data_IF_619090988026
#
_entry.id   IF_619090988026
#
_cell.length_a   1.000
_cell.length_b   1.000
_cell.length_c   1.000
_cell.angle_alpha   90.00
_cell.angle_beta   90.00
_cell.angle_gamma   90.00
#
_symmetry.space_group_name_H-M   'P 1'
#
loop_
_entity.id
_entity.type
_entity.pdbx_description
1 polymer ?
#
# COMPACT_ATOMS: atom_id res chain seq x y z
N UNK A 1 -16.94 -17.35 3.56
CA UNK A 1 -17.54 -16.54 4.04
C UNK A 1 -17.01 -15.29 3.40
N UNK A 2 -17.90 -14.58 2.61
CA UNK A 2 -17.33 -13.30 2.16
C UNK A 2 -17.36 -12.17 3.00
N UNK A 3 -15.84 -11.84 3.05
CA UNK A 3 -15.04 -10.78 3.83
C UNK A 3 -15.77 -9.47 3.11
N UNK A 4 -16.35 -8.98 4.05
CA UNK A 4 -16.97 -7.54 4.04
C UNK A 4 -16.37 -6.50 3.40
N UNK A 5 -16.04 -5.46 2.51
CA UNK A 5 -15.43 -4.52 2.40
C UNK A 5 -15.26 -3.43 3.44
N UNK A 6 -14.59 -2.78 3.91
CA UNK A 6 -14.69 -1.90 4.54
C UNK A 6 -15.82 -0.56 4.78
N UNK A 7 -15.98 0.03 3.69
CA UNK A 7 -17.36 0.27 3.58
C UNK A 7 -18.80 -0.36 4.27
N UNK A 8 -18.82 -1.29 3.87
CA UNK A 8 -19.47 -2.46 4.20
C UNK A 8 -19.67 -2.72 5.82
N UNK A 9 -18.85 -2.85 5.84
CA UNK A 9 -18.28 -3.13 7.29
C UNK A 9 -18.45 -2.12 8.55
N UNK A 10 -18.39 -0.51 8.15
CA UNK A 10 -17.94 0.63 8.79
C UNK A 10 -19.75 0.52 8.83
N UNK A 11 -20.52 0.53 8.22
CA UNK A 11 -21.92 0.83 7.76
C UNK A 11 -22.91 -0.14 8.41
N UNK A 12 -22.21 -1.31 8.74
CA UNK A 12 -22.47 -2.34 9.58
C UNK A 12 -22.47 -1.75 11.18
N UNK A 13 -21.30 -1.42 11.65
CA UNK A 13 -20.49 -0.98 12.56
C UNK A 13 -21.20 -0.21 13.23
N UNK A 14 -21.64 1.12 12.20
CA UNK A 14 -22.51 2.06 12.30
C UNK A 14 -23.67 2.04 13.28
N UNK A 15 -24.62 1.12 12.13
CA UNK A 15 -25.55 0.60 12.81
C UNK A 15 -25.85 -0.21 13.72
N UNK A 16 -25.02 -1.20 14.16
CA UNK A 16 -24.82 -1.73 15.25
C UNK A 16 -24.88 -0.42 16.76
N UNK A 17 -23.43 0.16 16.71
CA UNK A 17 -23.32 1.24 17.64
C UNK A 17 -24.39 2.42 17.90
N UNK A 18 -25.27 2.75 17.21
CA UNK A 18 -25.94 3.65 17.31
C UNK A 18 -27.08 2.69 17.82
N UNK A 19 -27.31 1.71 17.79
CA UNK A 19 -28.25 1.22 18.73
C UNK A 19 -27.67 0.37 20.14
N UNK A 20 -26.86 0.59 20.63
CA UNK A 20 -26.09 -0.20 21.75
C UNK A 20 -26.48 1.07 22.69
N UNK A 21 -26.38 -0.06 24.02
CA UNK A 21 -26.41 1.34 25.18
C UNK A 21 -25.01 1.42 25.79
N UNK A 22 -24.80 2.56 26.44
CA UNK A 22 -23.37 2.89 26.72
C UNK A 22 -23.08 1.79 27.50
N UNK A 23 -23.58 0.75 28.60
CA UNK A 23 -22.62 -0.40 29.02
C UNK A 23 -22.29 -1.26 28.13
N UNK A 24 -23.35 -1.47 26.92
CA UNK A 24 -22.68 -2.37 25.85
C UNK A 24 -21.62 -1.97 25.31
N UNK A 25 -21.57 -0.94 24.91
CA UNK A 25 -20.43 0.12 23.80
C UNK A 25 -19.29 -0.03 25.10
N UNK A 26 -19.38 0.01 26.23
CA UNK A 26 -17.97 -0.06 27.29
C UNK A 26 -17.68 -1.33 27.13
N UNK A 27 -18.48 -2.72 26.93
CA UNK A 27 -18.71 -3.95 27.51
C UNK A 27 -17.43 -4.31 25.96
N UNK A 28 -18.03 -3.64 25.15
CA UNK A 28 -17.44 -4.21 23.08
C UNK A 28 -15.98 -3.50 23.22
N UNK A 29 -15.34 -2.27 24.01
CA UNK A 29 -14.12 -1.91 23.69
C UNK A 29 -13.27 -2.54 25.06
N UNK A 30 -13.95 -3.12 25.77
CA UNK A 30 -12.91 -4.14 26.47
C UNK A 30 -12.38 -5.14 26.46
N UNK A 31 -13.96 -5.55 25.17
CA UNK A 31 -13.28 -7.26 24.80
C UNK A 31 -12.19 -6.94 23.56
N UNK A 32 -12.23 -6.10 22.57
CA UNK A 32 -11.48 -5.37 21.96
C UNK A 32 -10.13 -5.02 22.52
N UNK A 33 -10.43 -4.44 23.10
CA UNK A 33 -9.25 -4.41 24.26
C UNK A 33 -8.18 -5.43 24.72
N UNK A 34 -8.32 -6.62 25.34
CA UNK A 34 -8.55 -7.88 25.18
C UNK A 34 -7.82 -8.73 24.09
N UNK A 35 -8.43 -8.62 23.01
CA UNK A 35 -7.79 -9.22 21.98
C UNK A 35 -6.90 -8.50 21.21
N UNK A 36 -6.35 -7.44 21.12
CA UNK A 36 -5.56 -6.70 20.64
C UNK A 36 -4.05 -7.10 20.80
N UNK A 37 -3.17 -7.76 19.68
CA UNK A 37 -1.94 -7.56 20.30
C UNK A 37 -1.19 -6.29 20.47
N UNK A 38 0.04 -7.17 21.54
CA UNK A 38 0.94 -6.30 21.92
C UNK A 38 0.91 -4.56 21.57
N UNK A 39 1.53 -4.92 20.36
CA UNK A 39 1.90 -4.10 19.43
C UNK A 39 1.26 -3.07 18.83
N UNK A 40 -0.23 -3.15 19.18
CA UNK A 40 -1.48 -2.39 18.97
C UNK A 40 -2.09 -1.75 20.08
N UNK A 41 -1.86 -2.09 21.36
CA UNK A 41 -2.08 -1.50 22.37
C UNK A 41 -2.11 0.13 22.59
N UNK A 42 -0.71 0.43 22.29
CA UNK A 42 -0.85 1.63 22.71
C UNK A 42 -1.35 2.60 21.24
N UNK A 43 -1.13 2.27 20.03
CA UNK A 43 -2.18 3.03 19.35
C UNK A 43 -3.68 3.41 19.42
N UNK A 44 -4.19 1.80 20.24
CA UNK A 44 -5.51 1.95 20.56
C UNK A 44 -6.34 2.48 21.93
N UNK A 45 -5.04 2.89 22.70
CA UNK A 45 -5.09 3.78 23.69
C UNK A 45 -4.89 5.29 23.73
N UNK A 46 -4.39 5.38 22.41
CA UNK A 46 -4.12 6.89 21.63
C UNK A 46 -5.27 6.91 21.24
N UNK A 47 -5.82 6.46 20.61
CA UNK A 47 -7.31 6.91 19.77
C UNK A 47 -8.31 6.96 20.76
N UNK A 48 -8.28 6.01 21.65
CA UNK A 48 -9.35 5.91 22.90
C UNK A 48 -9.25 7.35 23.36
N UNK A 49 -8.17 7.66 24.21
CA UNK A 49 -8.23 9.03 24.65
C UNK A 49 -8.59 9.90 23.48
N UNK A 50 -8.37 10.45 22.32
CA UNK A 50 -8.78 11.35 21.66
C UNK A 50 -9.81 11.16 20.95
N UNK A 51 -10.99 9.86 21.20
CA UNK A 51 -12.43 10.13 20.63
C UNK A 51 -12.98 10.23 22.63
N UNK A 52 -12.39 10.21 23.69
CA UNK A 52 -13.13 11.14 25.03
C UNK A 52 -13.00 12.06 24.56
N UNK A 53 -11.68 12.71 24.63
CA UNK A 53 -10.97 14.00 24.00
C UNK A 53 -12.72 14.88 23.19
N UNK A 54 -13.18 14.19 22.95
CA UNK A 54 -13.83 14.91 21.62
C UNK A 54 -15.17 15.53 22.14
N UNK A 55 -15.43 15.01 23.11
CA UNK A 55 -16.57 15.17 23.96
C UNK A 55 -17.39 17.09 24.17
N UNK A 56 -15.66 17.92 24.13
CA UNK A 56 -15.95 19.25 23.92
C UNK A 56 -15.53 20.07 22.86
N UNK A 57 -17.26 19.83 21.82
CA UNK A 57 -16.84 20.03 20.51
C UNK A 57 -16.62 21.33 20.19
N UNK A 58 -16.84 22.22 21.05
CA UNK A 58 -17.04 23.80 21.03
C UNK A 58 -15.51 24.93 21.73
N UNK A 59 -14.88 24.02 21.98
CA UNK A 59 -13.06 24.53 22.01
C UNK A 59 -12.52 24.25 20.97
N UNK A 60 -12.81 23.53 19.77
CA UNK A 60 -11.29 23.17 19.40
C UNK A 60 -10.69 24.04 18.55
N UNK A 61 -9.81 24.79 18.93
CA UNK A 61 -8.71 25.19 17.91
C UNK A 61 -7.21 24.35 17.82
N UNK A 62 -7.10 23.17 18.66
CA UNK A 62 -5.44 23.17 19.15
C UNK A 62 -5.95 21.07 18.96
N UNK A 63 -6.41 21.13 17.53
CA UNK A 63 -6.00 19.01 17.26
C UNK A 63 -4.86 19.41 16.87
N UNK A 64 -3.70 18.66 17.79
CA UNK A 64 -2.13 18.28 17.40
C UNK A 64 -2.28 17.99 16.26
N UNK A 65 -0.83 18.03 15.09
CA UNK A 65 -0.62 17.80 13.65
C UNK A 65 -1.52 16.41 13.27
N UNK A 66 -0.89 15.43 14.27
CA UNK A 66 -1.08 14.14 14.23
C UNK A 66 -2.56 13.59 14.31
N UNK A 67 -3.59 13.90 14.91
CA UNK A 67 -4.57 14.12 14.67
C UNK A 67 -5.52 14.67 13.85
N UNK A 68 -4.85 15.66 13.06
CA UNK A 68 -5.42 16.24 11.70
C UNK A 68 -4.93 15.46 10.54
N UNK A 69 -3.88 14.91 10.37
CA UNK A 69 -3.62 13.62 9.51
C UNK A 69 -4.22 12.70 9.55
N UNK A 70 -4.54 11.82 10.89
CA UNK A 70 -5.50 10.84 10.70
C UNK A 70 -6.62 11.05 10.22
N UNK A 71 -7.29 12.30 10.51
CA UNK A 71 -8.79 12.32 9.94
C UNK A 71 -8.63 12.72 8.67
N UNK A 72 -7.91 13.19 7.94
CA UNK A 72 -7.98 13.90 6.62
C UNK A 72 -7.65 12.53 5.75
N UNK A 73 -6.56 11.52 6.39
CA UNK A 73 -6.47 10.14 5.49
C UNK A 73 -7.82 9.31 5.85
N UNK A 74 -8.25 9.15 6.74
CA UNK A 74 -9.37 8.62 7.05
C UNK A 74 -10.34 9.25 6.02
N UNK A 75 -10.47 10.24 6.01
CA UNK A 75 -11.15 11.23 4.75
C UNK A 75 -10.99 10.70 3.30
N UNK A 76 -9.99 10.62 2.93
CA UNK A 76 -9.26 10.14 1.82
C UNK A 76 -9.41 9.20 1.12
N UNK A 77 -9.27 7.77 2.51
CA UNK A 77 -9.79 6.58 1.99
C UNK A 77 -11.32 6.12 2.09
N UNK A 78 -11.76 7.10 2.40
CA UNK A 78 -13.60 6.79 2.21
C UNK A 78 -13.66 7.23 0.45
N UNK A 79 -13.21 8.80 -0.08
CA UNK A 79 -13.29 8.66 -1.08
C UNK A 79 -12.70 8.08 -2.19
N UNK A 80 -11.13 7.36 -1.68
CA UNK A 80 -10.60 6.26 -2.84
C UNK A 80 -11.29 5.30 -2.82
N UNK A 81 -11.73 4.69 -1.85
CA UNK A 81 -12.92 3.43 -1.58
C UNK A 81 -14.20 3.77 -2.58
N UNK A 82 -14.89 4.75 -2.62
CA UNK A 82 -16.26 5.40 -3.38
C UNK A 82 -15.56 5.84 -4.84
N UNK A 83 -14.79 5.62 -5.31
CA UNK A 83 -13.87 5.59 -6.57
C UNK A 83 -13.63 4.19 -7.00
N UNK A 84 -13.30 3.38 -6.01
CA UNK A 84 -13.06 1.63 -6.68
C UNK A 84 -14.38 1.54 -6.76
N UNK A 85 -15.14 1.65 -6.06
CA UNK A 85 -16.67 0.89 -6.15
C UNK A 85 -17.68 1.52 -7.65
N UNK A 86 -17.13 2.82 -8.35
CA UNK A 86 -17.33 2.75 -9.71
C UNK A 86 -18.27 3.98 -9.44
N UNK A 87 -18.67 4.49 -8.13
CA UNK A 87 -19.49 6.03 -8.39
C UNK A 87 -19.17 6.89 -9.22
N UNK A 88 -17.93 7.45 -9.13
CA UNK A 88 -17.01 8.19 -10.25
C UNK A 88 -16.59 7.62 -11.53
N UNK A 89 -16.15 7.93 -12.40
CA UNK A 89 -15.38 7.71 -13.44
C UNK A 89 -14.49 8.97 -14.17
N UNK A 90 -13.35 8.49 -14.79
CA UNK A 90 -12.89 9.16 -15.90
C UNK A 90 -13.62 9.68 -16.89
N UNK A 91 -13.63 10.05 -18.04
CA UNK A 91 -14.54 9.93 -19.37
C UNK A 91 -12.99 9.33 -20.32
N UNK A 92 -13.20 9.36 -21.50
CA UNK A 92 -12.06 8.85 -22.26
C UNK A 92 -12.74 8.77 -23.69
N UNK A 93 -11.97 9.70 -24.57
CA UNK A 93 -12.09 9.52 -26.36
C UNK A 93 -10.94 9.00 -27.19
N UNK A 94 -11.27 8.13 -28.16
CA UNK A 94 -10.24 8.34 -29.03
C UNK A 94 -9.71 9.35 -29.66
N UNK A 95 -8.17 9.35 -29.51
CA UNK A 95 -7.54 10.96 -29.98
C UNK A 95 -7.47 10.70 -32.07
N UNK A 96 -8.34 10.90 -32.04
CA UNK A 96 -8.16 10.95 -34.10
C UNK A 96 -6.85 11.28 -34.67
N UNK A 97 -6.28 12.47 -33.91
CA UNK A 97 -5.02 12.81 -34.09
C UNK A 97 -3.91 11.56 -34.12
N UNK A 98 -4.11 10.52 -33.08
CA UNK A 98 -2.95 9.63 -33.01
C UNK A 98 -2.53 8.89 -34.39
N UNK A 99 -1.04 8.49 -34.09
CA UNK A 99 -0.53 7.99 -35.77
C UNK A 99 0.65 7.17 -35.22
N UNK A 100 0.88 6.11 -34.78
CA UNK A 100 1.78 5.52 -34.11
C UNK A 100 2.60 5.69 -35.23
N UNK A 101 3.51 5.77 -36.32
CA UNK A 101 4.47 5.89 -37.42
C UNK A 101 4.60 7.51 -37.30
N UNK A 102 3.78 8.38 -37.49
CA UNK A 102 4.11 9.77 -37.54
C UNK A 102 4.25 10.83 -36.27
N UNK A 103 3.05 10.47 -35.01
CA UNK A 103 3.05 10.95 -33.90
C UNK A 103 3.16 10.12 -32.82
N UNK A 104 4.17 9.54 -32.54
CA UNK A 104 4.77 8.25 -31.14
C UNK A 104 4.60 8.95 -29.80
N UNK A 105 4.28 11.09 -30.10
CA UNK A 105 4.25 11.12 -28.87
C UNK A 105 3.44 11.78 -28.33
N UNK A 106 1.52 11.38 -28.98
CA UNK A 106 0.61 11.52 -29.04
C UNK A 106 -0.13 10.10 -28.13
N UNK A 107 -0.94 10.93 -27.35
CA UNK A 107 -1.63 9.50 -26.59
C UNK A 107 -2.77 8.93 -27.66
N UNK A 108 -3.03 7.96 -27.79
CA UNK A 108 -3.68 7.32 -28.46
C UNK A 108 -5.05 7.62 -27.94
N UNK A 109 -5.41 7.67 -26.51
CA UNK A 109 -6.85 7.69 -26.00
C UNK A 109 -6.59 8.91 -24.90
N UNK A 110 -7.63 10.07 -25.20
CA UNK A 110 -7.85 11.13 -24.32
C UNK A 110 -8.75 10.99 -23.23
N UNK A 111 -8.02 11.31 -22.16
CA UNK A 111 -8.60 11.23 -20.74
C UNK A 111 -9.43 12.52 -20.54
N UNK A 112 -10.84 12.72 -19.79
CA UNK A 112 -11.01 13.74 -18.72
C UNK A 112 -11.42 13.15 -17.71
N UNK A 113 -11.44 14.59 -16.54
CA UNK A 113 -11.88 14.39 -15.32
C UNK A 113 -12.57 15.53 -14.76
N UNK A 114 -14.26 15.58 -15.44
CA UNK A 114 -14.96 16.08 -15.03
C UNK A 114 -15.57 16.07 -13.73
N UNK A 115 -15.43 14.90 -13.12
CA UNK A 115 -15.70 14.54 -11.47
C UNK A 115 -14.68 15.01 -10.40
N UNK A 116 -13.90 15.16 -10.95
CA UNK A 116 -12.42 15.69 -10.01
C UNK A 116 -12.04 14.67 -9.20
N UNK A 117 -11.49 13.32 -9.30
CA UNK A 117 -11.20 12.37 -9.54
C UNK A 117 -10.04 12.51 -8.89
N UNK A 118 -9.00 12.68 -9.94
CA UNK A 118 -7.26 12.83 -10.10
C UNK A 118 -7.10 14.00 -8.98
N UNK A 119 -7.82 15.01 -8.31
CA UNK A 119 -7.37 16.07 -7.70
C UNK A 119 -7.41 15.09 -6.28
N UNK A 120 -8.25 14.32 -5.92
CA UNK A 120 -8.10 13.24 -4.55
C UNK A 120 -7.24 12.17 -4.62
N UNK A 121 -7.16 11.45 -6.04
CA UNK A 121 -5.92 10.20 -6.39
C UNK A 121 -4.57 11.23 -5.59
N UNK A 122 -4.54 12.17 -6.02
CA UNK A 122 -2.82 12.89 -5.39
C UNK A 122 -3.23 13.54 -4.10
N UNK A 123 -3.84 13.52 -3.76
CA UNK A 123 -4.50 14.08 -2.10
C UNK A 123 -4.02 13.02 -1.63
N UNK A 124 -4.50 11.59 -2.16
CA UNK A 124 -4.02 10.25 -1.24
C UNK A 124 -2.80 10.09 -1.44
N UNK A 125 -1.72 10.12 -2.46
CA UNK A 125 -0.75 9.94 -2.71
C UNK A 125 0.32 11.00 -1.83
N UNK A 126 -0.26 12.36 -1.71
CA UNK A 126 0.40 13.54 -1.19
C UNK A 126 0.29 13.10 0.70
N UNK A 127 -0.70 12.42 0.96
CA UNK A 127 -0.96 11.75 2.43
C UNK A 127 -0.03 10.84 2.79
N UNK A 128 -0.18 10.18 1.98
CA UNK A 128 1.12 8.74 2.19
C UNK A 128 2.51 8.93 2.52
N UNK A 129 3.07 10.28 1.62
CA UNK A 129 4.08 11.04 1.83
C UNK A 129 4.16 11.80 3.06
N UNK A 130 2.94 12.21 3.49
CA UNK A 130 2.68 13.17 4.91
C UNK A 130 2.67 12.08 5.94
N UNK A 131 2.60 10.74 5.78
CA UNK A 131 2.38 10.01 7.10
C UNK A 131 4.13 9.31 7.05
N UNK A 132 4.71 9.13 6.04
CA UNK A 132 6.35 9.35 6.39
C UNK A 132 7.09 9.86 7.31
N UNK A 133 6.86 11.58 6.95
CA UNK A 133 7.22 13.11 7.40
C UNK A 133 6.91 12.65 9.06
N UNK A 134 5.42 12.07 9.06
CA UNK A 134 5.01 12.18 10.49
C UNK A 134 5.08 10.52 11.42
N UNK A 135 5.49 9.71 10.57
CA UNK A 135 6.12 8.33 11.29
C UNK A 135 4.50 7.99 11.64
N UNK A 136 3.52 8.04 11.37
CA UNK A 136 2.36 7.48 11.04
C UNK A 136 2.46 5.94 10.17
N UNK A 137 3.56 5.22 10.59
CA UNK A 137 3.74 4.29 9.21
C UNK A 137 2.08 3.14 9.09
N UNK A 138 1.58 2.66 10.48
CA UNK A 138 0.51 2.09 10.48
C UNK A 138 -0.71 2.46 9.67
N UNK A 139 -0.44 3.90 9.69
CA UNK A 139 -1.80 4.77 8.72
C UNK A 139 -1.45 4.89 7.29
N UNK A 140 -0.12 4.85 7.06
CA UNK A 140 0.60 5.23 5.77
C UNK A 140 0.06 3.77 5.09
N UNK A 141 0.51 2.30 5.81
CA UNK A 141 0.20 1.31 5.36
C UNK A 141 -0.98 1.36 4.90
N UNK A 142 -1.86 1.35 5.27
CA UNK A 142 -3.60 1.16 5.43
C UNK A 142 -3.80 1.93 3.70
N UNK A 143 -3.32 3.42 3.96
CA UNK A 143 -3.37 4.18 2.95
C UNK A 143 -3.02 3.82 1.73
N UNK A 144 -1.55 3.20 1.60
CA UNK A 144 -0.43 2.43 0.52
C UNK A 144 -1.48 1.10 -0.18
N UNK A 145 -1.90 0.36 1.06
CA UNK A 145 -2.83 -1.01 0.64
C UNK A 145 -3.92 -0.50 -0.68
N UNK A 146 -4.46 0.63 -0.06
CA UNK A 146 -5.88 0.73 -1.26
C UNK A 146 -5.38 1.69 -2.58
N UNK A 147 -4.14 2.77 -2.30
CA UNK A 147 -3.47 2.62 -3.20
C UNK A 147 -3.31 1.60 -4.55
N UNK A 148 -2.57 0.95 -4.16
CA UNK A 148 -2.19 -0.22 -4.71
C UNK A 148 -2.91 -1.25 -5.56
N UNK A 149 -4.43 -1.30 -5.04
CA UNK A 149 -5.04 -1.74 -5.39
C UNK A 149 -6.51 -0.87 -6.20
N UNK A 150 -6.22 0.15 -6.22
CA UNK A 150 -7.23 1.19 -6.52
C UNK A 150 -7.49 1.37 -8.17
N UNK A 151 -8.35 1.06 -8.57
CA UNK A 151 -8.97 0.95 -10.07
C UNK A 151 -9.60 1.47 -10.45
N UNK A 152 -9.54 2.55 -11.39
CA UNK A 152 -10.31 4.09 -11.23
C UNK A 152 -10.91 4.12 -12.48
N UNK A 153 -12.11 3.71 -12.37
CA UNK A 153 -13.27 3.52 -13.57
C UNK A 153 -13.05 4.47 -14.78
N UNK A 154 -13.04 4.21 -15.78
CA UNK A 154 -13.02 4.78 -17.35
C UNK A 154 -14.30 4.33 -18.15
N UNK A 155 -15.29 5.70 -18.42
CA UNK A 155 -16.32 5.63 -19.66
C UNK A 155 -15.49 6.03 -20.90
N UNK A 156 -16.22 5.45 -21.76
CA UNK A 156 -16.37 6.01 -23.14
C UNK A 156 -15.12 5.11 -23.86
N UNK A 157 -14.27 5.62 -24.87
CA UNK A 157 -14.04 4.29 -25.76
C UNK A 157 -12.73 3.79 -25.19
N UNK A 158 -12.28 3.67 -23.98
CA UNK A 158 -10.89 3.44 -23.61
C UNK A 158 -11.68 1.54 -23.45
N UNK A 159 -12.54 0.95 -23.07
CA UNK A 159 -12.76 -0.37 -22.57
C UNK A 159 -12.99 -0.84 -24.48
N UNK A 160 -13.60 0.04 -25.13
CA UNK A 160 -13.48 -0.80 -26.67
C UNK A 160 -12.09 -0.95 -26.84
N UNK A 161 -11.07 -0.04 -26.86
CA UNK A 161 -9.84 -0.65 -27.42
C UNK A 161 -9.10 -1.21 -26.21
N UNK A 162 -9.02 -1.43 -25.06
CA UNK A 162 -8.26 -2.26 -24.06
C UNK A 162 -8.64 -3.07 -23.48
N UNK A 163 -10.06 -3.12 -23.69
CA UNK A 163 -11.19 -4.33 -22.99
C UNK A 163 -11.39 -4.13 -21.58
N UNK A 164 -11.13 -3.25 -20.49
CA UNK A 164 -11.06 -3.10 -19.21
C UNK A 164 -11.97 -1.66 -19.19
N UNK A 165 -12.72 -1.55 -18.36
CA UNK A 165 -13.22 -0.42 -17.98
C UNK A 165 -12.73 0.34 -17.20
N UNK A 166 -11.57 0.21 -16.54
CA UNK A 166 -11.37 0.91 -15.39
C UNK A 166 -9.36 0.83 -15.65
N UNK A 167 -8.69 1.90 -15.03
CA UNK A 167 -7.18 2.19 -15.10
C UNK A 167 -6.33 1.96 -13.25
N UNK A 168 -5.34 1.57 -13.37
CA UNK A 168 -4.51 1.59 -11.87
C UNK A 168 -4.10 2.91 -11.83
N UNK A 169 -3.22 2.99 -10.68
CA UNK A 169 -2.51 3.83 -10.33
C UNK A 169 -1.30 3.99 -11.32
N UNK A 170 -0.58 2.72 -11.61
CA UNK A 170 0.44 2.64 -12.66
C UNK A 170 0.15 3.04 -13.65
N UNK A 171 -1.50 2.37 -14.80
CA UNK A 171 -2.05 3.37 -15.89
C UNK A 171 -1.61 5.01 -15.80
N UNK A 172 -2.48 5.28 -14.49
CA UNK A 172 -2.54 6.97 -14.21
C UNK A 172 -1.28 7.46 -14.60
N UNK A 173 -0.19 7.13 -13.85
CA UNK A 173 1.18 7.67 -14.44
C UNK A 173 1.37 7.53 -16.13
N UNK A 174 1.77 6.35 -16.74
CA UNK A 174 1.72 6.19 -18.04
C UNK A 174 0.85 6.92 -18.92
N UNK A 175 -0.20 7.03 -18.46
CA UNK A 175 -1.00 7.96 -19.58
C UNK A 175 -0.85 9.76 -18.90
N UNK A 176 -0.01 9.88 -17.98
CA UNK A 176 0.42 11.48 -17.91
C UNK A 176 -0.57 12.04 -16.85
N UNK A 177 -1.40 11.40 -16.25
CA UNK A 177 -2.35 11.92 -15.13
C UNK A 177 -2.36 12.45 -14.23
N UNK A 178 -1.29 11.78 -13.47
CA UNK A 178 -0.67 11.93 -12.39
C UNK A 178 0.65 12.76 -12.81
N UNK A 179 1.00 13.93 -11.51
CA UNK A 179 2.47 14.16 -11.44
C UNK A 179 3.38 13.26 -11.00
N UNK A 180 4.63 13.01 -10.77
CA UNK A 180 5.64 12.60 -10.60
C UNK A 180 6.16 11.20 -11.12
N UNK A 181 6.78 10.00 -9.99
CA UNK A 181 6.92 9.06 -10.74
C UNK A 181 6.12 7.93 -10.03
N UNK A 182 6.31 6.86 -10.57
CA UNK A 182 5.36 5.64 -10.24
C UNK A 182 6.43 5.04 -9.16
N UNK A 183 7.42 5.14 -9.71
CA UNK A 183 8.76 4.57 -8.58
C UNK A 183 8.71 5.03 -7.07
N UNK A 184 8.80 6.57 -7.50
CA UNK A 184 8.94 6.96 -5.76
C UNK A 184 7.61 6.63 -4.95
N UNK A 185 6.32 6.74 -5.80
CA UNK A 185 5.30 6.06 -5.07
C UNK A 185 5.26 4.61 -4.38
N UNK A 186 5.82 3.97 -5.25
CA UNK A 186 6.42 2.29 -4.95
C UNK A 186 7.22 1.89 -3.85
N UNK A 187 8.26 3.12 -3.89
CA UNK A 187 9.23 2.98 -2.99
C UNK A 187 8.81 3.72 -1.79
N UNK A 188 7.94 4.80 -1.71
CA UNK A 188 7.11 5.24 -0.42
C UNK A 188 6.13 3.97 0.30
N UNK A 189 5.04 3.25 -0.61
CA UNK A 189 4.78 2.14 -0.35
C UNK A 189 4.99 0.98 0.56
N UNK A 190 5.95 0.50 0.36
CA UNK A 190 6.79 -0.27 0.20
C UNK A 190 7.56 -0.12 1.42
N UNK A 191 7.98 1.03 2.35
CA UNK A 191 8.67 1.52 3.28
C UNK A 191 7.88 1.60 4.37
N UNK A 192 6.22 1.89 4.25
CA UNK A 192 5.43 2.26 4.78
C UNK A 192 4.46 0.86 5.40
N UNK A 193 4.33 -0.08 4.01
CA UNK A 193 4.17 -1.43 4.48
C UNK A 193 5.38 -2.41 5.41
N UNK A 194 6.67 -1.87 4.85
CA UNK A 194 7.65 -2.52 6.03
C UNK A 194 7.59 -2.34 7.46
N UNK A 195 7.55 -0.98 7.67
CA UNK A 195 7.54 -0.38 8.91
C UNK A 195 6.20 -0.15 9.80
N UNK A 196 4.52 -0.14 9.17
CA UNK A 196 3.47 -0.52 9.49
C UNK A 196 3.35 -1.87 9.63
N UNK A 197 4.13 -2.89 9.08
CA UNK A 197 3.54 -4.54 9.86
C UNK A 197 4.28 -4.93 10.37
N UNK A 198 3.64 -6.53 11.02
CA UNK A 198 4.87 -6.98 12.52
C UNK A 198 5.99 -7.72 11.33
N UNK A 199 6.93 -8.21 12.04
CA UNK A 199 8.07 -8.75 11.53
C UNK A 199 7.65 -9.67 10.84
N UNK A 200 6.95 -10.82 11.23
CA UNK A 200 5.91 -11.98 10.27
C UNK A 200 5.52 -11.64 8.94
N UNK A 201 4.54 -10.76 9.28
CA UNK A 201 3.97 -10.46 8.12
C UNK A 201 4.62 -9.67 6.83
N UNK A 202 5.93 -8.89 7.56
CA UNK A 202 6.54 -8.12 6.51
C UNK A 202 6.66 -8.88 5.11
N UNK A 203 7.16 -10.03 4.90
CA UNK A 203 7.30 -10.80 3.60
C UNK A 203 6.26 -10.73 2.84
N UNK A 204 5.01 -11.33 3.42
CA UNK A 204 3.84 -11.27 2.42
C UNK A 204 3.57 -10.21 2.12
N UNK A 205 3.14 -9.35 2.73
CA UNK A 205 2.94 -7.74 2.90
C UNK A 205 3.59 -6.81 1.69
N UNK A 206 4.64 -7.22 1.30
CA UNK A 206 5.72 -6.46 0.11
C UNK A 206 5.54 -7.15 -0.35
N UNK A 207 5.61 -8.34 -0.64
CA UNK A 207 5.67 -9.32 -1.95
C UNK A 207 4.61 -9.19 -2.04
N UNK A 208 3.26 -8.84 -1.99
CA UNK A 208 2.04 -8.68 -2.40
C UNK A 208 1.99 -7.14 -2.63
N UNK A 209 2.53 -6.07 -1.88
CA UNK A 209 2.49 -4.81 -2.72
C UNK A 209 3.24 -4.75 -3.83
N UNK A 210 4.69 -5.20 -3.83
CA UNK A 210 5.31 -5.21 -5.16
C UNK A 210 4.19 -5.91 -6.43
N UNK A 211 3.95 -6.98 -6.10
CA UNK A 211 2.99 -7.31 -6.99
C UNK A 211 1.65 -6.42 -7.47
N UNK A 212 0.86 -5.88 -6.64
CA UNK A 212 0.03 -4.64 -6.96
C UNK A 212 0.40 -3.40 -7.76
N UNK A 213 1.55 -2.86 -7.20
CA UNK A 213 2.01 -1.67 -7.70
C UNK A 213 3.06 -2.32 -8.96
N UNK A 214 3.32 -3.61 -9.54
CA UNK A 214 4.07 -3.66 -10.62
C UNK A 214 5.41 -3.29 -10.50
N UNK A 215 5.69 -3.33 -9.57
CA UNK A 215 7.45 -2.73 -8.85
C UNK A 215 8.49 -3.63 -8.50
N UNK A 216 8.61 -4.71 -8.81
CA UNK A 216 9.39 -6.21 -8.73
C UNK A 216 10.71 -5.56 -8.62
N UNK A 217 10.90 -4.85 -9.90
CA UNK A 217 12.43 -4.04 -10.19
C UNK A 217 12.99 -2.81 -8.85
N UNK A 218 12.12 -2.90 -7.79
CA UNK A 218 12.42 -1.70 -6.84
C UNK A 218 13.89 -2.88 -5.76
N UNK A 219 14.57 -2.44 -5.11
CA UNK A 219 15.60 -2.76 -4.68
C UNK A 219 15.35 -2.76 -3.47
N UNK A 220 15.56 -3.62 -2.21
CA UNK A 220 15.14 -3.43 -0.55
C UNK A 220 16.25 -2.63 -0.06
N UNK A 221 17.76 -1.97 -0.75
CA UNK A 221 18.38 -0.72 -0.43
C UNK A 221 17.67 -0.10 -0.45
N UNK A 222 17.03 0.29 -1.78
CA UNK A 222 16.27 1.49 -2.15
C UNK A 222 15.24 1.99 -1.00
N UNK A 223 14.42 0.84 -0.52
CA UNK A 223 13.34 1.22 0.50
C UNK A 223 14.34 1.70 1.90
N UNK A 224 15.56 1.04 2.10
CA UNK A 224 15.95 1.26 3.45
C UNK A 224 16.65 2.90 3.43
N UNK A 225 16.59 3.19 2.01
CA UNK A 225 17.54 4.71 1.82
C UNK A 225 16.27 5.60 1.84
N UNK A 226 14.96 5.33 2.18
CA UNK A 226 13.58 6.58 2.27
C UNK A 226 13.15 7.03 3.96
N UNK A 227 14.45 6.24 4.50
CA UNK A 227 14.21 6.72 6.25
C UNK A 227 15.61 7.24 6.50
N UNK A 228 14.98 8.24 7.52
CA UNK A 228 16.19 8.64 8.52
C UNK A 228 17.09 7.62 9.42
N UNK A 229 16.69 6.27 9.30
CA UNK A 229 17.38 5.24 10.13
C UNK A 229 17.06 3.86 9.58
N UNK A 230 17.99 3.11 9.44
CA UNK A 230 18.11 1.65 8.93
C UNK A 230 16.83 1.54 9.71
N UNK A 231 16.34 0.37 8.89
CA UNK A 231 15.06 -0.37 8.44
C UNK A 231 15.05 -1.16 9.74
N UNK A 232 14.00 -1.18 11.15
CA UNK A 232 13.80 -2.32 12.29
C UNK A 232 14.12 -3.11 11.86
N UNK A 233 14.95 -4.03 12.82
CA UNK A 233 15.10 -5.73 12.69
C UNK A 233 15.07 -6.15 11.41
N UNK A 234 15.50 -5.45 10.74
CA UNK A 234 16.08 -5.95 9.08
C UNK A 234 17.10 -7.29 9.27
N UNK A 235 17.97 -7.26 10.23
CA UNK A 235 19.11 -8.73 10.47
C UNK A 235 17.92 -10.01 10.57
N UNK A 236 16.68 -9.48 11.28
CA UNK A 236 16.06 -10.87 11.83
C UNK A 236 14.86 -11.02 10.68
N UNK A 237 13.96 -9.93 9.85
CA UNK A 237 13.29 -9.68 8.61
C UNK A 237 14.05 -10.62 7.49
N UNK A 238 15.35 -10.32 6.62
CA UNK A 238 16.37 -10.97 5.75
C UNK A 238 16.08 -12.39 5.69
N UNK A 239 16.31 -13.04 6.66
CA UNK A 239 15.99 -14.61 6.90
C UNK A 239 14.70 -15.01 6.70
N UNK A 240 13.40 -14.33 6.96
CA UNK A 240 12.37 -14.95 6.85
C UNK A 240 11.95 -14.53 5.41
N UNK A 241 12.40 -13.46 4.68
CA UNK A 241 12.30 -12.78 3.42
C UNK A 241 12.87 -13.49 2.51
N UNK A 242 13.85 -14.28 2.43
CA UNK A 242 14.46 -15.15 1.62
C UNK A 242 13.80 -16.67 2.03
N UNK A 243 13.51 -17.17 3.18
CA UNK A 243 12.53 -18.08 3.45
C UNK A 243 10.70 -18.09 2.29
N UNK A 244 10.38 -17.00 2.48
CA UNK A 244 9.07 -16.52 1.70
C UNK A 244 9.10 -17.00 0.34
N UNK A 245 10.60 -15.68 -0.48
CA UNK A 245 10.69 -16.14 -1.49
C UNK A 245 11.29 -17.50 -2.62
N UNK A 246 11.67 -18.38 -1.17
CA UNK A 246 12.24 -19.59 -1.83
C UNK A 246 10.75 -20.74 -2.19
N UNK A 247 9.63 -20.32 -1.44
CA UNK A 247 8.43 -20.75 -1.57
C UNK A 247 8.16 -20.09 -3.58
N UNK A 248 8.22 -19.16 -3.57
CA UNK A 248 7.66 -18.30 -4.75
C UNK A 248 8.05 -18.92 -5.88
N UNK A 249 7.37 -18.89 -6.89
CA UNK A 249 7.82 -19.14 -8.20
C UNK A 249 7.92 -18.18 -9.13
N UNK A 250 8.69 -17.93 -10.29
CA UNK A 250 8.88 -17.07 -11.42
C UNK A 250 10.17 -16.17 -11.06
N UNK A 251 10.13 -15.44 -12.37
CA UNK A 251 11.59 -14.97 -12.93
C UNK A 251 11.75 -13.59 -12.08
N UNK A 252 10.63 -12.82 -11.03
CA UNK A 252 10.75 -12.10 -10.67
C UNK A 252 11.64 -12.56 -8.77
N UNK A 253 11.06 -13.45 -8.06
CA UNK A 253 11.20 -14.52 -7.19
C UNK A 253 12.68 -14.89 -7.05
N UNK A 254 12.66 -15.32 -7.62
CA UNK A 254 14.49 -15.33 -8.50
C UNK A 254 15.39 -14.39 -7.96
N UNK A 255 14.81 -13.45 -8.76
CA UNK A 255 15.87 -11.91 -8.83
C UNK A 255 15.62 -11.30 -7.24
N UNK A 256 14.55 -11.29 -6.73
CA UNK A 256 14.46 -10.90 -5.06
C UNK A 256 15.10 -11.52 -4.18
N UNK A 257 15.18 -13.38 -4.48
CA UNK A 257 16.03 -13.82 -3.80
C UNK A 257 17.39 -13.99 -3.87
N UNK A 258 17.73 -13.74 -5.21
CA UNK A 258 19.43 -13.23 -5.46
C UNK A 258 19.94 -12.29 -4.80
N UNK A 259 18.81 -10.93 -4.62
CA UNK A 259 19.51 -9.86 -3.90
C UNK A 259 19.44 -9.81 -2.63
N UNK A 260 18.36 -10.55 -2.28
CA UNK A 260 18.25 -11.12 -0.52
C UNK A 260 19.57 -11.77 -0.23
N UNK A 261 19.77 -12.67 -0.32
CA UNK A 261 21.09 -13.73 -0.68
C UNK A 261 22.26 -12.84 -0.83
N UNK A 262 22.40 -11.81 -1.89
CA UNK A 262 23.75 -11.20 -1.78
C UNK A 262 23.67 -9.91 -0.26
N UNK A 263 22.34 -9.76 0.61
CA UNK A 263 22.48 -9.27 1.52
C UNK A 263 22.71 -9.84 2.51
N UNK A 264 22.98 -11.07 2.68
CA UNK A 264 23.82 -12.23 3.79
C UNK A 264 24.99 -11.48 4.03
N UNK A 265 25.16 -11.14 5.36
CA UNK A 265 27.11 -10.89 5.82
C UNK A 265 27.84 -12.20 6.47
N UNK A 266 26.81 -13.59 6.48
CA UNK A 266 27.40 -14.80 6.84
C UNK A 266 27.38 -15.96 5.68
N UNK A 267 28.80 -15.81 5.31
CA UNK A 267 28.91 -17.20 4.41
C UNK A 267 28.17 -18.47 4.87
N UNK A 268 28.29 -18.89 6.01
CA UNK A 268 27.04 -20.05 6.71
C UNK A 268 25.90 -19.99 6.15
N UNK A 269 25.36 -18.97 6.71
CA UNK A 269 23.99 -18.75 6.13
C UNK A 269 23.87 -18.96 4.37
N UNK A 270 24.34 -18.25 3.62
CA UNK A 270 24.64 -18.33 2.25
C UNK A 270 24.89 -19.72 1.67
N UNK A 271 25.68 -20.48 2.56
CA UNK A 271 25.88 -21.79 1.86
C UNK A 271 24.73 -22.68 2.45
N UNK A 272 24.26 -22.66 3.69
CA UNK A 272 23.31 -23.10 4.28
C UNK A 272 21.21 -23.00 2.97
N UNK A 273 21.07 -22.06 2.71
CA UNK A 273 20.34 -21.40 1.93
C UNK A 273 20.39 -21.41 0.83
N UNK A 274 21.50 -21.67 -0.03
CA UNK A 274 22.08 -22.54 -1.14
C UNK A 274 21.76 -23.90 -1.43
N UNK A 275 21.82 -24.75 -0.17
CA UNK A 275 21.70 -25.98 -0.02
C UNK A 275 20.28 -26.43 -0.11
N UNK A 276 19.28 -25.41 0.94
CA UNK A 276 18.10 -25.62 0.83
C UNK A 276 17.47 -25.94 -0.31
N UNK A 277 17.84 -24.67 -1.15
CA UNK A 277 16.83 -24.64 -2.32
C UNK A 277 17.67 -24.97 -3.87
N UNK A 278 18.90 -25.34 -3.73
CA UNK A 278 19.88 -26.12 -4.90
C UNK A 278 18.88 -26.84 -6.04
N UNK A 279 17.68 -27.63 -5.86
CA UNK A 279 17.27 -28.53 -6.59
C UNK A 279 15.70 -27.87 -7.31
N UNK A 280 15.30 -27.07 -6.84
CA UNK A 280 14.45 -25.75 -7.50
C UNK A 280 15.09 -24.68 -8.05
N UNK A 281 16.69 -24.29 -7.72
CA UNK A 281 17.46 -22.93 -8.16
C UNK A 281 18.84 -23.34 -8.38
N UNK A 282 19.22 -24.54 -8.80
CA UNK A 282 20.25 -24.47 -9.49
C UNK A 282 21.61 -23.25 -9.70
N UNK A 283 20.89 -22.13 -9.99
CA UNK A 283 22.17 -21.30 -10.71
C UNK A 283 22.10 -20.57 -9.40
N UNK A 284 21.59 -20.62 -8.12
CA UNK A 284 22.09 -19.61 -6.94
C UNK A 284 23.49 -20.72 -6.20
N UNK A 285 23.39 -21.50 -6.75
CA UNK A 285 24.52 -22.47 -6.40
C UNK A 285 25.93 -22.21 -7.26
N UNK A 286 25.62 -21.76 -8.43
CA UNK A 286 27.10 -21.43 -9.41
C UNK A 286 27.49 -20.01 -8.48
N UNK A 287 26.19 -19.13 -8.34
CA UNK A 287 26.70 -17.78 -7.59
C UNK A 287 27.86 -17.72 -6.45
N UNK A 288 27.84 -18.74 -5.97
CA UNK A 288 28.52 -18.53 -4.50
C UNK A 288 29.83 -19.44 -4.69
N UNK A 289 29.66 -20.42 -5.52
CA UNK A 289 30.85 -21.05 -6.05
C UNK A 289 31.63 -20.31 -7.09
N UNK A 290 31.77 -19.15 -7.83
CA UNK A 290 31.91 -18.18 -8.45
C UNK A 290 32.86 -16.96 -8.12
N UNK A 291 32.31 -16.69 -6.54
CA UNK A 291 32.77 -15.60 -5.25
C UNK A 291 33.98 -15.98 -4.54
#
# INVERSE_FOLDING_TARGET
MRTLNLPQFLNQTDSIITDMKKKELEAFIHEIARTLPESRRDSFLKILKEVSLGENKEQRSDTGPATELFLKVNEIIGILTDIDEGDRCLESEYNEEWDDWYNPDVPEVLFSDPEQLLPEVREGIRLLHSCIDAEEYDLGSQLAELLSVLEVPVAGDYEDYYGSASIDVNDLYENFLLDGSPEELSKEALFVTYMGNVLSDRPDEIYRMMGNLRCYDIRLEEVMQMGDQDLPEFHEFLPLWIDYLGKQKGRDADRLLSEAQGMLTDEGQLLENARKYVDQRPQLYKQILED
#
